data_IF_311934314019
#
_entry.id   IF_311934314019
#
_cell.length_a   1.000
_cell.length_b   1.000
_cell.length_c   1.000
_cell.angle_alpha   90.00
_cell.angle_beta   90.00
_cell.angle_gamma   90.00
#
_symmetry.space_group_name_H-M   'P 1'
#
loop_
_entity.id
_entity.type
_entity.pdbx_description
1 polymer ?
#
# COMPACT_ATOMS: atom_id res chain seq x y z
N UNK A 1 -21.88 28.00 -1.91
CA UNK A 1 -21.23 26.59 -0.56
C UNK A 1 -20.86 25.58 -1.84
N UNK A 2 -20.13 24.40 -2.02
CA UNK A 2 -19.93 23.78 -2.34
C UNK A 2 -20.26 22.47 -0.98
N UNK A 3 -21.36 21.12 -1.81
CA UNK A 3 -21.72 20.24 -0.57
C UNK A 3 -20.74 19.97 0.08
N UNK A 4 -19.44 19.60 0.05
CA UNK A 4 -18.35 19.78 0.76
C UNK A 4 -18.28 19.99 2.14
N UNK A 5 -18.21 21.64 1.86
CA UNK A 5 -18.36 22.71 2.92
C UNK A 5 -19.36 22.81 3.77
N UNK A 6 -20.60 22.29 3.22
CA UNK A 6 -22.05 22.36 3.58
C UNK A 6 -21.75 21.00 4.74
N UNK A 7 -21.52 20.04 4.76
CA UNK A 7 -21.28 18.95 5.45
C UNK A 7 -20.14 19.50 6.53
N UNK A 8 -19.24 19.48 5.80
CA UNK A 8 -18.06 20.03 7.43
C UNK A 8 -18.98 20.83 8.27
N UNK A 9 -19.22 22.13 8.02
CA UNK A 9 -20.19 23.02 9.04
C UNK A 9 -20.75 22.49 9.34
N UNK A 10 -21.91 21.67 9.12
CA UNK A 10 -23.10 20.99 9.33
C UNK A 10 -22.06 20.02 10.81
N UNK A 11 -21.28 19.31 10.46
CA UNK A 11 -20.35 18.59 11.68
C UNK A 11 -19.35 18.76 12.63
N UNK A 12 -19.56 20.04 12.42
CA UNK A 12 -18.55 21.32 13.10
C UNK A 12 -19.85 21.64 14.40
N UNK A 13 -20.94 22.32 13.53
CA UNK A 13 -22.35 22.45 14.82
C UNK A 13 -22.45 21.33 15.29
N UNK A 14 -22.88 20.34 15.15
CA UNK A 14 -23.01 18.30 15.53
C UNK A 14 -21.67 18.20 17.02
N UNK A 15 -20.15 18.70 16.30
CA UNK A 15 -19.28 18.40 17.29
C UNK A 15 -19.68 19.65 18.69
N UNK A 16 -20.03 20.56 18.55
CA UNK A 16 -20.24 21.97 19.33
C UNK A 16 -21.73 21.57 20.14
N UNK A 17 -22.57 21.25 19.43
CA UNK A 17 -23.74 20.67 20.41
C UNK A 17 -23.75 19.23 20.94
N UNK A 18 -22.80 18.64 20.83
CA UNK A 18 -22.70 17.22 21.42
C UNK A 18 -21.59 17.67 22.58
N UNK A 19 -20.61 18.46 22.76
CA UNK A 19 -19.91 19.09 23.25
C UNK A 19 -20.49 19.90 24.93
N UNK A 20 -21.58 20.36 24.30
CA UNK A 20 -22.29 21.49 25.34
C UNK A 20 -23.44 20.12 25.73
N UNK A 21 -24.11 19.14 25.23
CA UNK A 21 -25.14 18.54 25.71
C UNK A 21 -25.17 17.04 26.89
N UNK A 22 -23.42 16.99 26.39
CA UNK A 22 -23.15 16.06 27.32
C UNK A 22 -22.49 16.50 28.69
N UNK A 23 -22.57 17.57 29.14
CA UNK A 23 -21.72 17.92 30.58
C UNK A 23 -21.86 16.94 31.92
N UNK A 24 -22.68 16.00 32.23
CA UNK A 24 -23.39 15.22 33.43
C UNK A 24 -22.75 13.80 33.55
N UNK A 25 -22.79 13.10 32.01
CA UNK A 25 -22.79 11.37 32.04
C UNK A 25 -21.09 11.71 31.47
N UNK A 26 -20.08 11.17 32.56
CA UNK A 26 -18.59 10.44 32.36
C UNK A 26 -18.28 9.46 31.58
N UNK A 27 -19.55 8.50 31.88
CA UNK A 27 -19.59 7.18 31.27
C UNK A 27 -19.64 7.45 29.62
N UNK A 28 -20.57 8.14 29.23
CA UNK A 28 -21.24 8.04 28.04
C UNK A 28 -20.26 9.44 27.27
N UNK A 29 -19.21 9.97 27.89
CA UNK A 29 -18.34 10.60 27.04
C UNK A 29 -17.27 10.20 26.99
N UNK A 30 -16.83 9.06 27.79
CA UNK A 30 -15.88 8.14 27.39
C UNK A 30 -16.18 7.46 26.55
N UNK A 31 -17.49 6.68 26.31
CA UNK A 31 -17.75 5.58 25.07
C UNK A 31 -17.59 6.68 23.82
N UNK A 32 -18.16 7.11 23.81
CA UNK A 32 -18.17 8.50 22.38
C UNK A 32 -16.86 8.57 22.30
N UNK A 33 -15.66 8.89 23.30
CA UNK A 33 -14.45 9.08 22.89
C UNK A 33 -14.19 8.40 22.24
N UNK A 34 -14.21 6.65 23.08
CA UNK A 34 -13.86 5.44 22.82
C UNK A 34 -14.36 5.06 21.01
N UNK A 35 -15.78 5.53 20.64
CA UNK A 35 -16.02 5.30 19.49
C UNK A 35 -15.36 6.11 18.44
N UNK A 36 -14.86 7.67 18.43
CA UNK A 36 -14.78 8.42 17.64
C UNK A 36 -12.92 8.73 17.56
N UNK A 37 -12.14 7.45 18.65
CA UNK A 37 -10.74 7.28 17.95
C UNK A 37 -10.97 5.74 17.38
N UNK A 38 -11.79 4.96 17.76
CA UNK A 38 -11.84 3.88 16.61
C UNK A 38 -12.14 4.37 15.20
N UNK A 39 -13.31 5.39 14.83
CA UNK A 39 -13.39 6.19 13.35
C UNK A 39 -12.28 6.37 12.88
N UNK A 40 -11.00 7.70 13.50
CA UNK A 40 -10.05 7.78 13.13
C UNK A 40 -8.94 6.94 12.76
N UNK A 41 -9.09 5.61 14.56
CA UNK A 41 -8.07 4.98 13.16
C UNK A 41 -8.37 4.08 12.17
N UNK A 42 -9.41 3.71 12.26
CA UNK A 42 -10.22 2.89 10.45
C UNK A 42 -9.80 4.04 9.81
N UNK A 43 -10.31 5.13 9.63
CA UNK A 43 -9.82 6.25 8.59
C UNK A 43 -8.56 6.43 8.15
N UNK A 44 -7.68 6.06 8.92
CA UNK A 44 -6.36 6.67 8.93
C UNK A 44 -5.85 4.94 8.30
N UNK A 45 -6.38 3.83 8.67
CA UNK A 45 -6.03 2.71 8.54
C UNK A 45 -6.17 2.82 6.58
N UNK A 46 -7.80 3.51 6.36
CA UNK A 46 -8.34 3.56 5.24
C UNK A 46 -7.24 4.08 3.71
N UNK A 47 -6.50 5.42 4.78
CA UNK A 47 -5.94 6.04 3.70
C UNK A 47 -4.63 5.11 3.55
N UNK A 48 -3.92 4.49 4.32
CA UNK A 48 -2.77 4.22 4.32
C UNK A 48 -3.22 2.86 3.71
N UNK A 49 -3.89 1.93 3.46
CA UNK A 49 -4.56 0.82 2.72
C UNK A 49 -4.98 1.39 1.17
N UNK A 50 -5.33 2.44 0.98
CA UNK A 50 -5.27 3.46 -0.01
C UNK A 50 -4.19 3.31 -0.87
N UNK A 51 -3.32 4.22 -0.31
CA UNK A 51 -1.82 4.23 -0.74
C UNK A 51 -1.42 3.60 -1.35
N UNK A 52 -1.02 2.53 0.01
CA UNK A 52 -0.63 0.93 -0.81
C UNK A 52 -0.85 0.14 -1.76
N UNK A 53 -2.33 0.27 -1.97
CA UNK A 53 -3.30 -0.13 -3.05
C UNK A 53 -2.21 0.24 -4.72
N UNK A 54 -2.50 2.19 -4.52
CA UNK A 54 -2.01 3.01 -5.33
C UNK A 54 -1.10 2.82 -6.15
N UNK A 55 0.03 2.40 -5.37
CA UNK A 55 1.77 2.38 -5.52
C UNK A 55 1.83 1.15 -5.65
N UNK A 56 1.65 -0.19 -5.20
CA UNK A 56 1.42 -1.74 -5.68
C UNK A 56 0.74 -1.32 -7.52
N UNK A 57 -0.21 -0.89 -7.35
CA UNK A 57 -0.60 -0.77 -9.03
C UNK A 57 0.29 -0.02 -9.85
N UNK A 58 0.86 1.50 -9.44
CA UNK A 58 1.67 1.76 -10.26
C UNK A 58 3.01 0.82 -10.43
N UNK A 59 3.29 0.27 -9.37
CA UNK A 59 4.54 -0.79 -9.42
C UNK A 59 4.55 -2.23 -10.44
N UNK A 60 3.49 -2.34 -10.42
CA UNK A 60 2.68 -3.78 -11.58
C UNK A 60 2.46 -3.05 -12.83
N UNK A 61 2.16 -1.78 -12.97
CA UNK A 61 1.98 -1.14 -14.71
C UNK A 61 3.31 -0.78 -15.12
N UNK A 62 4.02 -0.39 -14.48
CA UNK A 62 5.37 -0.24 -14.81
C UNK A 62 6.19 -1.70 -14.90
N UNK A 63 6.11 -2.13 -14.43
CA UNK A 63 6.75 -3.52 -14.17
C UNK A 63 6.80 -4.53 -15.61
N UNK A 64 5.34 -3.94 -16.13
CA UNK A 64 5.14 -4.89 -17.47
C UNK A 64 5.86 -4.63 -18.71
N UNK A 65 6.42 -3.74 -19.40
CA UNK A 65 7.29 -3.64 -19.78
C UNK A 65 8.18 -4.30 -19.89
N UNK A 66 8.96 -4.03 -18.60
CA UNK A 66 10.06 -5.25 -18.47
C UNK A 66 9.98 -6.66 -18.73
N UNK A 67 9.07 -7.03 -18.01
CA UNK A 67 8.28 -8.58 -18.07
C UNK A 67 8.30 -8.73 -19.07
N UNK A 68 7.32 -8.18 -20.73
CA UNK A 68 6.66 -8.40 -21.53
C UNK A 68 8.39 -8.63 -22.62
N UNK A 69 9.57 -7.71 -22.30
CA UNK A 69 11.09 -8.03 -22.70
C UNK A 69 11.46 -9.13 -22.74
N UNK A 70 11.27 -9.92 -21.03
CA UNK A 70 11.98 -11.13 -20.88
C UNK A 70 11.71 -12.38 -21.44
N UNK A 71 10.19 -12.53 -22.19
CA UNK A 71 9.72 -13.34 -23.06
C UNK A 71 10.05 -14.07 -24.13
N UNK A 72 10.71 -13.08 -24.79
CA UNK A 72 10.85 -13.67 -26.04
C UNK A 72 12.35 -14.81 -26.03
N UNK A 73 13.33 -14.49 -25.24
CA UNK A 73 14.77 -14.83 -25.55
C UNK A 73 14.86 -16.69 -25.10
N UNK A 74 15.79 -16.92 -26.44
CA UNK A 74 16.40 -18.07 -26.68
C UNK A 74 17.75 -18.67 -25.64
N UNK A 75 18.11 -20.17 -25.77
CA UNK A 75 19.41 -20.84 -24.93
C UNK A 75 20.58 -19.24 -24.94
N UNK A 76 20.82 -18.44 -26.15
CA UNK A 76 22.19 -17.69 -26.80
C UNK A 76 22.74 -16.66 -25.53
N UNK A 77 21.55 -16.09 -24.25
CA UNK A 77 21.46 -15.23 -23.60
C UNK A 77 21.22 -13.74 -23.83
N UNK A 78 21.59 -13.00 -23.36
CA UNK A 78 21.63 -11.35 -23.64
C UNK A 78 22.46 -10.66 -24.45
N UNK A 79 22.38 -10.26 -25.70
CA UNK A 79 23.06 -9.11 -26.49
C UNK A 79 23.30 -7.60 -25.31
N UNK A 80 23.97 -7.19 -25.47
CA UNK A 80 24.51 -5.35 -25.12
C UNK A 80 23.45 -4.67 -25.31
N UNK A 81 22.53 -4.81 -26.54
CA UNK A 81 21.38 -3.64 -26.54
C UNK A 81 20.00 -4.10 -25.80
N UNK A 82 20.01 -5.98 -26.04
CA UNK A 82 19.36 -6.36 -24.98
C UNK A 82 19.18 -6.00 -23.40
N UNK A 83 20.67 -5.88 -22.81
CA UNK A 83 20.64 -5.74 -21.40
C UNK A 83 20.23 -4.52 -20.96
N UNK A 84 20.91 -3.30 -22.47
CA UNK A 84 20.71 -2.04 -21.43
C UNK A 84 18.81 -2.03 -21.90
N UNK A 85 18.29 -2.49 -23.14
CA UNK A 85 16.92 -2.32 -23.22
C UNK A 85 16.31 -2.48 -21.60
N UNK A 86 16.45 -4.10 -21.34
CA UNK A 86 15.73 -4.29 -19.73
C UNK A 86 16.14 -3.22 -18.86
N UNK A 87 17.49 -2.81 -18.90
CA UNK A 87 18.03 -2.08 -18.21
C UNK A 87 16.75 -0.48 -17.68
N UNK A 88 16.49 0.03 -19.02
CA UNK A 88 15.70 0.88 -19.45
C UNK A 88 14.36 0.88 -18.77
N UNK A 89 13.89 -0.76 -19.17
CA UNK A 89 12.02 -0.69 -18.89
C UNK A 89 12.03 -1.34 -17.37
N UNK A 90 13.06 -1.43 -17.30
CA UNK A 90 13.07 -1.57 -15.48
C UNK A 90 13.07 -0.46 -14.17
N UNK A 91 13.92 0.67 -14.68
CA UNK A 91 14.28 2.29 -14.40
C UNK A 91 12.85 2.32 -13.30
N UNK A 92 11.22 2.67 -14.48
CA UNK A 92 10.26 3.21 -13.95
C UNK A 92 9.57 2.38 -12.65
N UNK A 93 10.11 1.27 -13.01
CA UNK A 93 9.43 0.04 -11.68
C UNK A 93 10.35 0.22 -10.80
N UNK A 94 11.56 0.21 -10.79
CA UNK A 94 12.63 0.91 -9.31
C UNK A 94 11.96 2.07 -8.71
N UNK A 95 11.58 3.11 -9.17
CA UNK A 95 10.61 4.46 -8.99
C UNK A 95 10.19 4.58 -8.34
N UNK A 96 8.82 3.62 -8.80
CA UNK A 96 7.71 2.93 -8.47
C UNK A 96 8.25 1.99 -6.88
N UNK A 97 9.20 1.44 -6.73
CA UNK A 97 9.26 1.03 -5.62
C UNK A 97 10.16 1.83 -4.48
N UNK A 98 11.10 2.74 -4.83
CA UNK A 98 11.58 3.65 -3.87
C UNK A 98 10.24 4.36 -3.35
N UNK A 99 9.53 4.72 -4.57
CA UNK A 99 7.98 5.17 -3.57
C UNK A 99 7.20 4.59 -2.45
N UNK A 100 7.70 3.07 -3.05
CA UNK A 100 6.98 2.18 -2.17
C UNK A 100 7.50 1.96 -0.67
N UNK A 101 8.72 2.28 -0.65
CA UNK A 101 9.62 2.22 0.55
C UNK A 101 10.03 3.18 1.10
N UNK A 102 9.79 4.42 0.24
CA UNK A 102 9.20 5.97 1.10
C UNK A 102 8.28 5.59 2.06
N UNK A 103 7.17 5.21 1.47
CA UNK A 103 5.99 4.98 2.14
C UNK A 103 5.50 4.20 3.33
N UNK A 104 6.39 2.94 2.81
CA UNK A 104 6.49 1.84 4.08
C UNK A 104 6.98 2.45 5.78
N UNK A 105 8.51 3.06 5.16
CA UNK A 105 8.97 3.30 6.32
C UNK A 105 8.40 4.63 7.47
N UNK A 106 6.75 5.05 6.62
CA UNK A 106 6.38 5.96 6.91
C UNK A 106 4.94 5.88 7.70
N UNK A 107 4.34 4.70 7.32
CA UNK A 107 3.09 4.09 7.87
C UNK A 107 3.50 3.96 9.40
N UNK A 108 1.94 4.09 9.79
CA UNK A 108 1.47 4.24 11.31
C UNK A 108 0.56 2.95 11.47
N UNK A 109 -0.10 2.74 10.65
CA UNK A 109 -1.57 2.23 11.07
C UNK A 109 -2.10 0.35 10.24
N UNK A 110 -1.49 0.45 9.07
CA UNK A 110 -1.11 -0.68 8.87
C UNK A 110 -0.20 -1.87 8.77
N UNK A 111 0.48 -2.01 9.81
CA UNK A 111 1.70 -2.96 10.55
C UNK A 111 2.64 -2.28 10.77
N UNK A 112 4.36 -2.89 10.67
CA UNK A 112 5.73 -2.02 11.04
C UNK A 112 5.93 -1.61 10.05
N UNK A 113 6.43 -0.18 10.62
CA UNK A 113 7.43 0.33 9.74
C UNK A 113 8.32 -0.82 8.90
N UNK A 114 8.70 -0.01 7.48
CA UNK A 114 9.82 -0.80 6.88
C UNK A 114 10.99 0.33 7.39
N UNK A 115 12.23 -1.08 8.17
CA UNK A 115 13.21 -0.63 7.94
C UNK A 115 14.81 -1.15 7.50
N UNK A 116 15.66 -0.92 7.12
CA UNK A 116 17.00 -1.63 6.31
C UNK A 116 18.08 -1.98 7.54
N UNK A 117 18.44 -2.69 8.09
CA UNK A 117 19.39 -2.52 9.44
C UNK A 117 20.58 -3.74 8.59
N UNK A 118 21.45 -2.86 7.25
CA UNK A 118 22.84 -3.63 6.98
C UNK A 118 21.36 -4.60 5.53
N UNK A 119 22.68 -5.64 5.86
CA UNK A 119 21.42 -6.34 4.84
C UNK A 119 19.94 -7.04 5.57
N UNK A 120 19.95 -6.76 6.64
CA UNK A 120 18.40 -7.77 6.93
C UNK A 120 17.14 -6.34 6.83
N UNK A 121 15.88 -6.56 6.55
CA UNK A 121 14.70 -5.99 6.33
C UNK A 121 13.82 -6.46 7.54
N UNK A 122 13.72 -5.04 7.80
CA UNK A 122 12.55 -5.40 8.75
C UNK A 122 11.45 -4.55 8.68
N UNK A 123 10.03 -5.42 8.61
CA UNK A 123 9.06 -4.06 8.98
C UNK A 123 7.28 -5.64 8.07
N UNK A 124 6.74 -4.86 7.47
CA UNK A 124 5.43 -5.92 7.46
C UNK A 124 6.15 -6.80 5.63
N UNK A 125 5.27 -7.75 5.79
CA UNK A 125 5.70 -9.09 4.83
C UNK A 125 5.92 -8.24 3.03
N UNK A 126 4.88 -7.20 2.63
CA UNK A 126 4.79 -6.75 1.32
C UNK A 126 5.60 -6.13 1.28
N UNK A 127 6.21 -5.12 2.70
CA UNK A 127 7.41 -4.36 1.95
C UNK A 127 8.51 -5.57 2.26
N UNK A 128 9.03 -6.38 2.85
CA UNK A 128 10.24 -6.52 2.95
C UNK A 128 9.77 -8.02 1.67
N UNK A 129 8.88 -8.66 1.18
CA UNK A 129 9.09 -9.39 0.58
C UNK A 129 8.94 -8.45 -1.28
N UNK A 130 8.90 -7.27 -1.33
CA UNK A 130 8.97 -7.02 -2.78
C UNK A 130 10.27 -6.29 -2.42
N UNK A 131 10.98 -5.22 -1.65
CA UNK A 131 12.37 -5.17 -1.41
C UNK A 131 13.50 -5.98 -1.87
N UNK A 132 13.01 -7.25 -0.97
CA UNK A 132 13.84 -8.72 -1.37
C UNK A 132 14.10 -8.74 -2.61
N UNK A 133 13.00 -9.15 -3.40
CA UNK A 133 12.83 -9.26 -4.86
C UNK A 133 13.22 -8.46 -5.83
N UNK A 134 13.24 -7.01 -5.22
CA UNK A 134 13.76 -6.26 -6.09
C UNK A 134 15.42 -6.04 -5.99
N UNK A 135 15.86 -6.32 -5.05
CA UNK A 135 17.20 -6.48 -5.31
C UNK A 135 18.17 -7.75 -5.28
N UNK A 136 17.36 -8.77 -5.46
CA UNK A 136 17.81 -10.11 -6.07
C UNK A 136 17.50 -9.76 -7.85
N UNK A 137 16.29 -9.00 -8.23
CA UNK A 137 16.64 -8.81 -9.85
C UNK A 137 17.62 -7.75 -10.15
N UNK A 138 17.80 -6.85 -8.84
CA UNK A 138 18.94 -5.68 -9.57
C UNK A 138 20.46 -6.79 -9.54
N UNK A 139 20.38 -7.18 -8.71
CA UNK A 139 21.82 -8.04 -8.36
C UNK A 139 22.07 -8.75 -9.84
N UNK A 140 20.63 -9.93 -9.96
CA UNK A 140 20.83 -10.84 -11.17
C UNK A 140 21.14 -9.75 -12.82
N UNK A 141 20.73 -8.85 -12.74
CA UNK A 141 20.39 -7.47 -13.47
C UNK A 141 22.01 -7.40 -13.51
N UNK A 142 23.34 -7.26 -13.04
CA UNK A 142 24.26 -6.54 -12.97
C UNK A 142 25.37 -7.82 -13.14
N UNK A 143 24.65 -8.95 -13.32
CA UNK A 143 25.44 -10.13 -13.34
C UNK A 143 26.32 -9.88 -15.27
N UNK A 144 27.48 -10.34 -15.49
CA UNK A 144 28.10 -9.96 -16.76
C UNK A 144 27.60 -11.17 -17.96
N UNK A 145 27.21 -11.68 -17.54
CA UNK A 145 26.24 -13.04 -18.75
C UNK A 145 25.04 -13.58 -17.45
N UNK A 146 23.77 -12.67 -17.44
CA UNK A 146 22.70 -13.28 -16.43
C UNK A 146 21.83 -14.43 -17.40
N UNK A 147 21.37 -15.43 -16.39
CA UNK A 147 20.61 -16.26 -17.44
C UNK A 147 19.45 -16.09 -17.21
N UNK A 148 19.19 -15.79 -18.39
CA UNK A 148 17.33 -15.47 -18.83
C UNK A 148 16.45 -16.29 -17.98
N UNK A 149 16.98 -17.15 -17.74
CA UNK A 149 15.72 -18.55 -16.49
C UNK A 149 15.64 -17.92 -15.55
N UNK A 150 16.75 -17.83 -14.60
CA UNK A 150 17.36 -16.75 -13.70
C UNK A 150 16.34 -16.07 -13.48
N UNK A 151 16.60 -14.89 -14.48
CA UNK A 151 15.90 -13.41 -14.55
C UNK A 151 14.48 -13.72 -14.92
N UNK A 152 14.06 -14.51 -15.74
CA UNK A 152 12.30 -14.96 -15.96
C UNK A 152 11.58 -15.66 -14.63
N UNK A 153 12.36 -16.43 -13.97
CA UNK A 153 11.88 -16.97 -12.41
C UNK A 153 11.59 -15.78 -11.80
N UNK A 154 12.91 -15.15 -11.35
CA UNK A 154 12.68 -14.32 -10.54
C UNK A 154 11.60 -12.86 -10.93
N UNK A 155 11.55 -12.52 -12.37
CA UNK A 155 10.60 -11.55 -12.44
C UNK A 155 8.85 -12.10 -12.57
N UNK A 156 8.92 -13.42 -12.72
CA UNK A 156 7.69 -14.00 -12.46
C UNK A 156 7.42 -13.94 -10.90
N UNK A 157 8.17 -14.14 -9.80
CA UNK A 157 8.24 -14.45 -8.56
C UNK A 157 8.01 -12.89 -8.08
N UNK A 158 8.65 -11.44 -8.55
CA UNK A 158 8.49 -10.57 -8.50
C UNK A 158 6.44 -9.86 -8.51
N UNK A 159 6.30 -10.23 -10.06
CA UNK A 159 5.20 -9.81 -10.25
C UNK A 159 3.87 -10.98 -9.24
N UNK A 160 4.35 -12.12 -9.46
CA UNK A 160 3.14 -12.52 -8.57
C UNK A 160 3.20 -12.11 -6.65
N UNK A 161 4.12 -11.63 -6.53
CA UNK A 161 4.40 -11.13 -4.73
C UNK A 161 3.41 -9.81 -5.28
N UNK A 162 3.81 -8.31 -6.19
CA UNK A 162 3.26 -7.40 -6.17
C UNK A 162 1.39 -7.65 -6.36
N UNK A 163 1.27 -8.98 -7.62
CA UNK A 163 -0.72 -9.34 -7.38
C UNK A 163 -1.00 -10.15 -5.75
N UNK A 164 -0.20 -10.39 -5.41
CA UNK A 164 -0.81 -11.12 -3.77
C UNK A 164 -0.90 -9.49 -2.89
N UNK A 165 0.09 -9.13 -2.82
CA UNK A 165 0.14 -7.81 -2.18
C UNK A 165 -1.13 -6.89 -2.60
N UNK A 166 -1.11 -6.56 -3.72
CA UNK A 166 -2.41 -5.84 -4.33
C UNK A 166 -3.99 -6.83 -3.85
N UNK A 167 -4.15 -7.72 -4.19
CA UNK A 167 -5.16 -8.09 -3.32
C UNK A 167 -5.39 -8.67 -1.88
N UNK A 168 -4.29 -8.40 -1.63
CA UNK A 168 -4.00 -7.86 0.03
C UNK A 168 -5.02 -6.63 0.52
N UNK A 169 -3.88 -5.30 -0.04
CA UNK A 169 -4.71 -4.48 -0.39
C UNK A 169 -6.36 -4.17 -0.42
N UNK A 170 -6.69 -4.46 -1.29
CA UNK A 170 -8.15 -4.67 -1.62
C UNK A 170 -8.99 -5.35 -0.76
N UNK A 171 -8.25 -6.64 -0.15
CA UNK A 171 -9.03 -7.57 0.78
C UNK A 171 -9.31 -6.60 2.27
N UNK A 172 -8.06 -5.76 2.47
CA UNK A 172 -8.35 -5.04 3.58
C UNK A 172 -9.22 -4.20 3.51
N UNK A 173 -8.61 -2.83 2.17
CA UNK A 173 -9.94 -1.68 2.22
C UNK A 173 -10.83 -2.03 2.17
N UNK A 174 -11.19 -3.42 1.92
CA UNK A 174 -13.05 -4.13 1.79
C UNK A 174 -13.65 -3.95 2.87
N UNK A 175 -12.51 -4.74 4.42
CA UNK A 175 -12.81 -5.19 5.46
C UNK A 175 -12.51 -3.69 6.53
N UNK A 176 -11.79 -2.95 6.24
CA UNK A 176 -11.91 -1.33 7.17
C UNK A 176 -13.33 -0.39 6.80
N UNK A 177 -13.47 -0.29 5.07
CA UNK A 177 -14.81 0.18 4.92
C UNK A 177 -15.96 -0.55 5.22
N UNK A 178 -16.16 -2.03 5.41
CA UNK A 178 -17.38 -2.60 6.21
C UNK A 178 -17.18 -2.27 7.84
N UNK A 179 -16.25 -2.15 8.20
CA UNK A 179 -16.05 -1.91 10.20
C UNK A 179 -16.72 -0.23 9.82
N UNK A 180 -15.86 0.53 9.50
CA UNK A 180 -16.63 1.71 9.34
C UNK A 180 -17.89 2.23 8.87
N UNK A 181 -18.78 1.62 7.90
CA UNK A 181 -19.87 1.21 7.29
C UNK A 181 -20.77 0.74 8.72
N UNK A 182 -20.74 -0.30 9.82
CA UNK A 182 -21.16 -0.97 10.49
C UNK A 182 -21.09 0.15 11.84
N UNK A 183 -19.75 0.81 12.50
CA UNK A 183 -19.80 1.35 13.64
C UNK A 183 -20.60 2.61 12.96
N UNK A 184 -20.37 3.44 11.70
CA UNK A 184 -21.49 4.44 11.51
C UNK A 184 -22.96 3.87 11.32
N UNK A 185 -23.62 2.97 10.98
CA UNK A 185 -25.01 2.86 11.12
C UNK A 185 -25.30 2.61 12.59
N UNK A 186 -24.49 1.43 13.73
CA UNK A 186 -24.61 1.83 14.89
C UNK A 186 -25.04 2.90 15.71
N UNK A 187 -23.80 3.75 15.63
CA UNK A 187 -24.09 5.78 15.76
C UNK A 187 -25.28 6.38 15.17
N UNK A 188 -25.32 6.17 14.14
CA UNK A 188 -26.42 7.23 13.12
C UNK A 188 -27.89 6.50 13.15
N UNK A 189 -27.99 4.97 13.59
CA UNK A 189 -29.54 4.01 13.21
C UNK A 189 -29.83 3.53 14.34
N UNK A 190 -29.45 4.08 15.57
CA UNK A 190 -30.43 4.22 17.00
C UNK A 190 -31.14 5.73 16.48
N UNK A 191 -31.26 5.94 15.78
CA UNK A 191 -31.73 8.06 15.20
C UNK A 191 -33.14 7.84 14.06
N UNK A 192 -33.82 6.79 14.34
CA UNK A 192 -34.49 6.53 13.17
C UNK A 192 -35.95 5.78 14.31
#
# INVERSE_FOLDING_TARGET
MRRIERIEWLAERVRETLQHSLPTDKQARAELREVIAELFSLQAQMAEWKELHHLLHQVVVAFAPFHARLIPFGEDGFSTAERQALLQNWRPCQDGIDMLVDFAEEIEHIGRPFRREGRELHGERWAVETVALRLLLEDALKEDNPSPESLLELAAEFNSACHRHLALADGKLRAVADKLQRLSTHLLGGVL
#
